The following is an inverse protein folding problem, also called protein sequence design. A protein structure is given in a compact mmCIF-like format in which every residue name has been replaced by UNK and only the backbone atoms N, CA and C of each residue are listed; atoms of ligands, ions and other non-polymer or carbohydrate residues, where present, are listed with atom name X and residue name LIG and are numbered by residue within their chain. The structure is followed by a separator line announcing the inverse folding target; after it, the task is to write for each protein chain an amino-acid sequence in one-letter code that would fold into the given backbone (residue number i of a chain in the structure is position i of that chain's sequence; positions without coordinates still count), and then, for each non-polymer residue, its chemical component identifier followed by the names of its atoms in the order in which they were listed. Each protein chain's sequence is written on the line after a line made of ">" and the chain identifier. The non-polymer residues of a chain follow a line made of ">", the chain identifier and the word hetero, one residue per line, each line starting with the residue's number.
data_IF_567393831566
#
_entry.id   IF_567393831566
#
_cell.length_a   1.000
_cell.length_b   1.000
_cell.length_c   1.000
_cell.angle_alpha   90.00
_cell.angle_beta   90.00
_cell.angle_gamma   90.00
#
_symmetry.space_group_name_H-M   'P 1'
#
loop_
_entity.id
_entity.type
_entity.pdbx_description
1 polymer ?
#
# COMPACT_ATOMS: atom_id res chain seq x y z
N UNK A 1 -28.75 22.23 12.49
CA UNK A 1 -26.88 22.19 13.19
C UNK A 1 -26.03 21.56 12.32
N UNK A 2 -25.15 21.93 12.49
CA UNK A 2 -23.65 21.16 11.94
C UNK A 2 -22.60 21.03 12.95
N UNK A 3 -22.98 19.98 12.53
CA UNK A 3 -21.97 18.78 13.58
C UNK A 3 -20.23 19.36 13.09
N UNK A 4 -19.91 20.01 14.34
CA UNK A 4 -18.80 20.28 13.68
C UNK A 4 -17.64 19.27 14.36
N UNK A 5 -17.39 18.66 13.25
CA UNK A 5 -16.40 17.21 13.24
C UNK A 5 -15.46 16.97 14.22
N UNK A 6 -16.09 15.34 15.24
CA UNK A 6 -15.34 15.67 16.93
C UNK A 6 -14.24 14.72 15.95
N UNK A 7 -12.78 15.72 15.99
CA UNK A 7 -11.77 15.03 15.78
C UNK A 7 -11.08 14.33 17.20
N UNK A 8 -11.04 12.81 16.94
CA UNK A 8 -10.31 12.19 17.69
C UNK A 8 -8.59 11.97 18.15
N UNK A 9 -8.37 11.52 19.57
CA UNK A 9 -7.45 11.45 19.86
C UNK A 9 -6.69 10.67 19.59
N UNK A 10 -5.51 10.62 19.14
CA UNK A 10 -4.28 9.48 18.56
C UNK A 10 -4.65 7.99 19.18
N UNK A 11 -4.64 8.03 21.07
CA UNK A 11 -5.59 6.58 21.16
C UNK A 11 -6.25 6.39 20.61
N UNK A 12 -7.64 6.70 20.69
CA UNK A 12 -8.23 6.47 20.57
C UNK A 12 -8.38 5.83 18.63
N UNK A 13 -7.73 6.97 18.02
CA UNK A 13 -8.19 6.05 16.55
C UNK A 13 -7.17 4.71 16.69
N UNK A 14 -5.85 4.40 17.34
CA UNK A 14 -4.92 3.21 17.85
C UNK A 14 -6.40 2.36 18.08
N UNK A 15 -7.11 2.31 19.35
CA UNK A 15 -7.83 1.49 19.51
C UNK A 15 -9.28 1.09 19.06
N UNK A 16 -9.39 1.97 17.83
CA UNK A 16 -10.51 2.04 16.56
C UNK A 16 -9.87 0.83 15.95
N UNK A 17 -8.60 1.29 15.34
CA UNK A 17 -8.08 0.47 14.44
C UNK A 17 -7.74 -0.83 14.77
N UNK A 18 -7.41 -1.39 16.13
CA UNK A 18 -7.11 -2.58 16.72
C UNK A 18 -8.60 -3.16 16.53
N UNK A 19 -9.09 -2.46 16.93
CA UNK A 19 -11.14 -3.51 16.39
C UNK A 19 -11.67 -3.82 15.41
N UNK A 20 -10.82 -3.46 14.39
CA UNK A 20 -10.98 -3.42 12.91
C UNK A 20 -10.21 -4.47 12.80
N UNK A 21 -11.39 -6.15 12.13
CA UNK A 21 -11.02 -7.28 11.51
C UNK A 21 -10.52 -7.00 9.83
N UNK A 22 -9.22 -7.21 9.61
CA UNK A 22 -8.59 -7.48 9.01
C UNK A 22 -8.27 -8.60 8.27
N UNK A 23 -9.20 -9.09 7.24
CA UNK A 23 -9.31 -10.40 6.62
C UNK A 23 -8.56 -10.36 5.27
N UNK A 24 -7.28 -11.24 5.22
CA UNK A 24 -6.89 -11.48 3.73
C UNK A 24 -7.15 -12.24 2.71
N UNK A 25 -8.25 -12.01 1.56
CA UNK A 25 -8.82 -13.35 1.16
C UNK A 25 -7.79 -14.46 0.73
N UNK A 26 -8.36 -15.56 0.90
CA UNK A 26 -7.75 -16.41 0.30
C UNK A 26 -8.19 -16.91 -1.37
N UNK A 27 -6.87 -16.72 -2.13
CA UNK A 27 -7.09 -17.37 -3.61
C UNK A 27 -6.49 -17.95 -3.68
N UNK A 28 -6.56 -18.74 -4.72
CA UNK A 28 -5.37 -20.04 -5.34
C UNK A 28 -4.47 -18.97 -5.99
N UNK A 29 -2.94 -19.09 -5.89
CA UNK A 29 -1.51 -18.34 -6.92
C UNK A 29 -1.80 -17.91 -8.38
N UNK A 30 -2.90 -18.75 -9.10
CA UNK A 30 -3.00 -18.50 -10.12
C UNK A 30 -4.05 -17.20 -10.38
N UNK A 31 -5.04 -17.46 -9.66
CA UNK A 31 -6.32 -16.56 -9.15
C UNK A 31 -5.56 -14.92 -8.80
N UNK A 32 -4.84 -15.31 -7.71
CA UNK A 32 -4.21 -14.01 -7.31
C UNK A 32 -3.37 -13.27 -8.28
N UNK A 33 -2.32 -14.34 -9.19
CA UNK A 33 -1.86 -13.28 -10.17
C UNK A 33 -2.25 -12.69 -11.43
N UNK A 34 -3.56 -13.38 -12.11
CA UNK A 34 -4.12 -12.96 -12.59
C UNK A 34 -5.27 -11.91 -12.37
N UNK A 35 -6.38 -11.88 -11.08
CA UNK A 35 -6.90 -10.71 -10.76
C UNK A 35 -5.83 -9.61 -10.23
N UNK A 36 -4.72 -9.32 -10.13
CA UNK A 36 -3.50 -8.74 -9.70
C UNK A 36 -3.40 -8.07 -10.89
N UNK A 37 -2.58 -8.73 -12.17
CA UNK A 37 -2.30 -8.21 -13.31
C UNK A 37 -3.66 -6.99 -13.98
N UNK A 38 -4.85 -7.84 -13.85
CA UNK A 38 -6.25 -6.84 -14.30
C UNK A 38 -6.61 -5.83 -13.65
N UNK A 39 -5.96 -5.55 -12.15
CA UNK A 39 -6.42 -4.72 -11.79
C UNK A 39 -4.96 -3.33 -11.87
N UNK A 40 -4.13 -4.07 -12.12
CA UNK A 40 -3.26 -2.84 -12.66
C UNK A 40 -3.56 -2.80 -13.63
N UNK A 41 -4.10 -3.06 -14.50
CA UNK A 41 -3.74 -2.59 -16.21
C UNK A 41 -4.86 -2.04 -16.18
N UNK A 42 -6.35 -2.14 -15.46
CA UNK A 42 -7.64 -1.37 -15.19
C UNK A 42 -7.17 0.40 -14.79
N UNK A 43 -6.30 0.36 -13.22
CA UNK A 43 -5.70 1.64 -12.75
C UNK A 43 -4.52 2.53 -13.02
N UNK A 44 -4.31 1.84 -14.47
CA UNK A 44 -3.05 2.44 -15.63
C UNK A 44 -2.97 2.20 -16.82
N UNK A 45 -3.96 2.99 -17.37
CA UNK A 45 -4.12 2.56 -18.82
C UNK A 45 -3.27 3.02 -19.77
N UNK A 46 -2.75 3.78 -19.32
CA UNK A 46 -1.83 4.49 -20.10
C UNK A 46 -0.29 3.76 -20.14
N UNK A 47 0.05 2.79 -18.97
CA UNK A 47 1.13 2.62 -18.41
C UNK A 47 1.81 1.03 -19.71
N UNK A 48 2.61 0.67 -19.64
CA UNK A 48 3.13 -0.91 -19.89
C UNK A 48 1.99 -1.98 -19.60
N UNK A 49 1.02 -2.36 -20.29
CA UNK A 49 0.31 -3.56 -19.27
C UNK A 49 1.08 -4.73 -18.91
N UNK A 50 1.07 -4.88 -17.99
CA UNK A 50 1.12 -6.51 -17.40
C UNK A 50 0.33 -7.47 -17.84
N UNK A 51 1.10 -8.68 -17.90
CA UNK A 51 0.89 -10.18 -18.47
C UNK A 51 1.63 -10.89 -17.39
N UNK A 52 0.93 -12.36 -17.89
CA UNK A 52 1.90 -13.25 -17.26
C UNK A 52 3.00 -13.56 -17.37
N UNK A 53 3.59 -13.12 -18.39
CA UNK A 53 5.34 -12.66 -18.67
C UNK A 53 6.08 -11.65 -18.52
N UNK A 54 5.41 -10.66 -17.16
CA UNK A 54 5.94 -10.07 -16.86
C UNK A 54 6.93 -10.51 -15.58
N UNK A 55 7.78 -9.80 -15.21
CA UNK A 55 9.24 -10.07 -14.46
C UNK A 55 8.18 -10.42 -13.24
N UNK A 56 8.67 -11.75 -12.49
CA UNK A 56 8.30 -12.05 -11.10
C UNK A 56 8.55 -10.85 -9.99
N UNK A 57 9.15 -10.43 -10.04
CA UNK A 57 9.50 -9.38 -8.72
C UNK A 57 8.10 -8.08 -9.20
N UNK A 58 8.21 -8.00 -10.26
CA UNK A 58 6.80 -7.16 -10.51
C UNK A 58 5.66 -7.81 -10.61
N UNK A 59 4.99 -8.82 -10.38
CA UNK A 59 4.43 -9.63 -10.78
C UNK A 59 3.51 -9.84 -9.09
N UNK A 60 4.54 -10.19 -8.02
CA UNK A 60 4.47 -10.01 -6.56
C UNK A 60 4.23 -8.47 -6.06
N UNK A 61 5.13 -7.86 -6.45
CA UNK A 61 4.22 -6.19 -6.14
C UNK A 61 3.34 -5.82 -6.52
N UNK A 62 2.63 -6.32 -7.82
CA UNK A 62 1.01 -6.20 -8.08
C UNK A 62 0.06 -7.03 -7.41
N UNK A 63 0.82 -8.19 -6.76
CA UNK A 63 -0.21 -8.96 -5.63
C UNK A 63 -0.37 -8.70 -4.58
N UNK A 64 0.87 -8.06 -3.70
CA UNK A 64 0.87 -7.85 -3.08
C UNK A 64 0.27 -6.03 -2.29
N UNK A 65 -0.06 -5.51 -3.86
CA UNK A 65 -0.53 -4.49 -3.92
C UNK A 65 -1.83 -4.47 -3.81
N UNK A 66 -2.45 -5.35 -4.74
CA UNK A 66 -3.79 -5.96 -5.35
C UNK A 66 -4.20 -6.40 -4.05
N UNK A 67 -3.75 -7.33 -2.78
CA UNK A 67 -4.26 -7.61 -1.57
C UNK A 67 -4.54 -6.69 -0.88
N UNK A 68 -3.59 -5.47 -0.77
CA UNK A 68 -4.04 -4.27 0.39
C UNK A 68 -4.92 -3.25 -0.45
N UNK A 69 -5.29 -3.43 -1.43
CA UNK A 69 -6.31 -2.87 -1.92
C UNK A 69 -7.40 -3.78 -1.81
N UNK A 70 -7.52 -4.82 -1.94
CA UNK A 70 -8.78 -5.83 -1.20
C UNK A 70 -8.95 -6.60 0.18
N UNK A 71 -7.79 -6.47 1.03
CA UNK A 71 -8.38 -6.75 2.52
C UNK A 71 -8.82 -5.37 3.18
N UNK A 72 -10.00 -5.83 3.35
CA UNK A 72 -10.95 -5.08 3.95
C UNK A 72 -11.16 -3.21 3.57
N UNK A 73 -12.12 -2.84 4.03
CA UNK A 73 -11.87 -1.06 3.56
C UNK A 73 -10.54 -0.07 3.96
N UNK A 74 -9.98 -0.54 3.62
CA UNK A 74 -8.38 -0.21 4.10
C UNK A 74 -8.57 1.46 3.17
N UNK A 75 -9.26 1.97 1.98
CA UNK A 75 -9.58 3.00 1.31
C UNK A 75 -10.57 3.81 2.20
N UNK A 76 -11.81 3.60 2.87
CA UNK A 76 -12.67 3.88 3.30
C UNK A 76 -12.24 4.42 4.93
N UNK A 77 -11.11 3.59 5.42
CA UNK A 77 -10.87 4.15 6.47
C UNK A 77 -9.66 5.12 6.52
N UNK A 78 -8.86 4.96 5.56
CA UNK A 78 -7.96 5.65 5.54
C UNK A 78 -8.38 7.28 5.14
N UNK A 79 -9.99 6.98 4.40
CA UNK A 79 -10.98 8.27 3.73
C UNK A 79 -11.46 8.78 5.61
N UNK A 80 -11.93 8.01 6.40
CA UNK A 80 -12.43 8.42 7.70
C UNK A 80 -11.29 9.05 8.27
N UNK A 81 -10.00 8.30 8.73
CA UNK A 81 -8.62 8.85 9.45
C UNK A 81 -8.56 10.36 8.76
N UNK A 82 -8.59 10.34 7.85
CA UNK A 82 -8.08 11.92 7.12
C UNK A 82 -9.56 12.98 7.45
N UNK A 83 -10.25 12.73 7.49
CA UNK A 83 -11.52 13.60 7.87
C UNK A 83 -11.94 13.94 9.52
N UNK A 84 -11.40 12.81 10.19
CA UNK A 84 -11.21 12.73 12.20
C UNK A 84 -9.77 12.81 12.73
N UNK A 85 -8.69 12.30 12.27
CA UNK A 85 -8.00 12.88 13.01
C UNK A 85 -6.74 14.08 12.81
N UNK A 86 -5.65 14.46 13.75
CA UNK A 86 -5.46 15.57 13.65
C UNK A 86 -3.94 15.43 13.28
N UNK A 87 -3.21 16.19 12.50
CA UNK A 87 -2.12 16.74 11.99
C UNK A 87 -1.50 15.36 11.35
N UNK A 88 -0.26 14.84 11.95
CA UNK A 88 0.35 12.83 11.21
C UNK A 88 -0.33 12.41 11.92
N UNK A 89 -1.22 12.45 12.90
CA UNK A 89 -2.04 10.98 13.24
C UNK A 89 -2.61 10.11 12.61
N UNK A 90 -3.36 10.92 11.22
CA UNK A 90 -4.10 9.87 10.04
C UNK A 90 -2.44 8.82 9.39
N UNK A 91 -1.33 9.56 9.70
CA UNK A 91 -0.47 9.14 8.63
C UNK A 91 0.41 7.90 9.43
N UNK A 92 0.42 8.04 11.02
CA UNK A 92 0.71 6.97 12.31
C UNK A 92 -0.31 5.90 12.09
N UNK A 93 -1.30 6.00 12.22
CA UNK A 93 -2.91 5.06 11.98
C UNK A 93 -2.71 4.42 10.77
N UNK A 94 -2.21 4.95 9.78
CA UNK A 94 -2.13 4.39 8.53
C UNK A 94 -1.45 3.56 8.22
N UNK A 95 -0.08 3.60 9.23
CA UNK A 95 1.28 3.08 9.05
C UNK A 95 0.90 1.51 9.75
N UNK A 96 -0.07 2.10 11.38
CA UNK A 96 -0.36 0.52 11.75
C UNK A 96 -1.08 -0.13 10.94
N UNK A 97 -2.14 -0.01 10.43
CA UNK A 97 -3.36 -0.83 9.40
C UNK A 97 -2.27 -1.71 8.70
N UNK A 98 -1.81 -0.73 7.99
CA UNK A 98 -0.81 -1.19 6.52
C UNK A 98 0.22 -1.94 6.99
N UNK A 99 0.64 -1.88 8.09
CA UNK A 99 1.49 -3.27 8.91
C UNK A 99 1.17 -4.41 9.28
N UNK A 100 -0.12 -4.01 9.70
CA UNK A 100 -1.04 -5.25 9.69
C UNK A 100 -1.36 -6.02 8.43
N UNK A 101 -1.70 -5.12 7.55
CA UNK A 101 -2.24 -6.54 6.44
C UNK A 101 -0.77 -7.18 5.75
N UNK A 102 -0.17 -6.33 5.51
CA UNK A 102 1.25 -6.43 5.31
C UNK A 102 1.50 -7.72 5.88
N UNK A 103 1.66 -8.12 6.95
CA UNK A 103 2.16 -9.00 7.92
C UNK A 103 1.09 -10.60 7.67
N UNK A 104 -0.23 -10.22 7.71
CA UNK A 104 -0.85 -10.98 7.31
C UNK A 104 -0.79 -12.05 5.92
N UNK A 105 -0.76 -11.03 4.65
CA UNK A 105 -0.34 -11.20 3.39
C UNK A 105 0.97 -12.05 3.49
N UNK A 106 1.97 -11.69 4.26
CA UNK A 106 3.00 -12.53 4.30
C UNK A 106 3.14 -14.27 5.15
N UNK A 107 1.97 -13.64 5.97
CA UNK A 107 1.52 -15.11 6.72
C UNK A 107 0.70 -16.43 5.56
N UNK A 108 -0.32 -15.51 5.03
CA UNK A 108 -0.95 -16.49 4.04
C UNK A 108 -0.57 -16.47 2.90
N UNK A 109 0.66 -16.24 2.68
CA UNK A 109 1.28 -16.09 1.01
C UNK A 109 2.76 -15.91 1.09
N UNK A 110 3.03 -17.34 1.51
CA UNK A 110 5.11 -17.38 2.02
C UNK A 110 5.24 -16.69 1.32
N UNK A 111 5.31 -17.03 -0.58
CA UNK A 111 6.03 -16.28 -1.40
C UNK A 111 6.13 -15.05 -1.61
N UNK A 112 5.06 -14.43 -1.29
CA UNK A 112 5.16 -12.71 -1.08
C UNK A 112 6.00 -12.06 0.44
N UNK A 113 6.59 -12.78 1.29
CA UNK A 113 7.04 -12.71 2.08
C UNK A 113 8.01 -11.53 1.90
N UNK A 114 9.16 -11.66 1.09
CA UNK A 114 10.02 -11.02 0.91
C UNK A 114 9.61 -9.48 0.40
N UNK A 115 8.66 -9.50 -0.46
CA UNK A 115 7.74 -7.72 -1.01
C UNK A 115 7.36 -7.70 0.11
N UNK A 116 6.43 -8.25 0.95
CA UNK A 116 5.35 -7.69 1.70
C UNK A 116 6.19 -7.04 2.68
N UNK A 117 7.25 -7.74 3.34
CA UNK A 117 8.91 -6.90 4.38
C UNK A 117 9.20 -5.82 3.54
N UNK A 118 9.57 -5.90 2.56
CA UNK A 118 10.06 -4.35 1.84
C UNK A 118 9.27 -3.74 1.52
N UNK A 119 8.18 -3.21 1.63
CA UNK A 119 7.05 -2.87 1.46
C UNK A 119 6.49 -1.93 2.90
N UNK A 120 7.08 -3.06 4.13
CA UNK A 120 6.55 -2.19 5.13
C UNK A 120 8.07 -1.61 5.70
N UNK A 121 8.88 -1.94 5.11
CA UNK A 121 10.52 -1.07 5.68
C UNK A 121 11.23 0.35 4.95
N UNK A 122 10.45 0.54 3.57
CA UNK A 122 10.08 1.40 2.80
C UNK A 122 9.18 2.57 3.39
N UNK A 123 8.57 2.09 3.89
CA UNK A 123 6.94 2.97 4.20
C UNK A 123 7.57 3.19 5.74
N UNK A 124 7.82 2.59 6.71
CA UNK A 124 8.64 2.98 7.87
C UNK A 124 9.46 4.24 7.65
N UNK A 125 10.07 3.96 6.90
CA UNK A 125 11.11 5.21 6.33
C UNK A 125 11.06 6.86 6.47
N UNK A 126 9.54 6.59 6.11
CA UNK A 126 9.30 7.70 5.06
C UNK A 126 7.97 8.13 6.43
N UNK A 127 7.27 7.70 7.79
CA UNK A 127 6.32 7.98 8.64
C UNK A 127 7.24 8.79 9.90
N UNK A 128 9.02 8.65 9.43
CA UNK A 128 9.66 9.22 10.97
C UNK A 128 10.24 10.80 9.65
N UNK A 129 9.60 11.72 9.28
CA UNK A 129 9.47 12.83 9.05
C UNK A 129 10.33 13.38 8.01
N UNK A 130 10.59 12.58 6.71
CA UNK A 130 11.28 13.15 5.49
C UNK A 130 11.74 12.26 4.50
N UNK A 131 10.70 12.44 3.54
CA UNK A 131 10.60 11.33 2.19
C UNK A 131 12.38 11.69 1.17
N UNK A 132 12.29 10.58 1.19
CA UNK A 132 13.72 10.24 0.33
C UNK A 132 13.83 10.83 -0.97
N UNK A 133 14.42 12.00 -1.52
CA UNK A 133 14.93 13.17 -2.44
C UNK A 133 14.96 11.57 -3.26
N UNK A 134 13.77 11.99 -4.79
CA UNK A 134 14.00 11.17 -6.10
C UNK A 134 15.47 10.99 -6.45
N UNK A 135 16.39 9.76 -6.32
CA UNK A 135 17.16 9.36 -7.14
C UNK A 135 16.89 10.25 -9.00
N UNK A 136 17.22 11.40 -8.89
CA UNK A 136 17.48 11.67 -10.57
C UNK A 136 18.53 10.60 -10.87
N UNK A 137 18.36 9.35 -11.28
CA UNK A 137 19.44 9.09 -12.19
C UNK A 137 18.61 9.25 -13.63
N UNK A 138 18.92 10.08 -14.11
CA UNK A 138 18.69 10.07 -15.56
C UNK A 138 20.52 11.28 -15.80
N UNK A 139 20.94 10.15 -15.98
CA UNK A 139 22.55 10.05 -17.02
C UNK A 139 22.54 10.93 -18.23
N UNK A 140 21.93 12.32 -18.21
CA UNK A 140 22.43 13.31 -19.52
C UNK A 140 23.67 12.79 -20.03
N UNK A 141 23.89 11.36 -21.18
CA UNK A 141 24.86 11.53 -22.07
C UNK A 141 24.75 12.36 -22.62
N UNK A 142 25.31 13.81 -22.36
CA UNK A 142 25.46 14.36 -23.49
C UNK A 142 26.73 13.70 -24.91
N UNK A 143 25.69 14.11 -26.48
CA UNK A 143 26.20 13.79 -27.40
C UNK A 143 26.75 15.02 -28.04
N UNK A 144 28.05 14.84 -27.74
CA UNK A 144 28.90 15.63 -28.16
C UNK A 144 28.51 16.11 -29.89
N UNK A 145 28.23 17.51 -30.00
CA UNK A 145 28.36 17.76 -32.06
C UNK A 145 29.48 18.18 -32.53
N UNK A 146 29.56 17.32 -33.71
CA UNK A 146 30.43 17.08 -34.67
C UNK A 146 29.90 18.04 -35.75
#
# INVERSE_FOLDING_TARGET
>A
MTTKGRRYRRETLIALVEQIDITVPALSTTTLIRRSIAHYNRRNPTSRPASLDSETDFLCRLMVNFLRHQCSEYDSLRTFLRQHAHGDDHEFVGAIVKGRVLRLIAAQYPMLRSEARSQALREDQVVNGAPRARARGHATTGRPRR
#
